data_IF_526481579365
#
_entry.id   IF_526481579365
#
_cell.length_a   1.000
_cell.length_b   1.000
_cell.length_c   1.000
_cell.angle_alpha   90.00
_cell.angle_beta   90.00
_cell.angle_gamma   90.00
#
_symmetry.space_group_name_H-M   'P 1'
#
loop_
_entity.id
_entity.type
_entity.pdbx_description
1 polymer ?
#
# COMPACT_ATOMS: atom_id res chain seq x y z
N UNK A 1 32.68 22.11 21.19
CA UNK A 1 31.30 21.34 21.58
C UNK A 1 30.89 20.09 21.36
N UNK A 2 30.35 19.38 22.15
CA UNK A 2 30.12 17.87 21.51
C UNK A 2 29.07 17.83 20.71
N UNK A 3 29.79 17.92 19.59
CA UNK A 3 28.68 17.60 18.27
C UNK A 3 27.85 16.22 18.02
N UNK A 4 28.23 15.37 18.81
CA UNK A 4 27.40 13.77 18.57
C UNK A 4 25.74 14.15 18.33
N UNK A 5 25.50 13.25 17.68
CA UNK A 5 23.97 13.31 17.17
C UNK A 5 22.95 12.99 18.75
N UNK A 6 21.75 13.72 18.67
CA UNK A 6 20.55 12.53 19.30
C UNK A 6 19.71 12.04 18.38
N UNK A 7 19.36 10.77 19.05
CA UNK A 7 18.45 10.12 18.24
C UNK A 7 17.46 10.15 19.36
N UNK A 8 15.47 10.34 19.16
CA UNK A 8 14.52 10.54 19.83
C UNK A 8 14.22 9.15 18.84
N UNK A 9 13.83 8.33 19.93
CA UNK A 9 13.03 7.25 19.07
C UNK A 9 11.82 6.68 19.99
N UNK A 10 11.25 7.05 18.88
CA UNK A 10 9.44 6.61 19.33
C UNK A 10 8.53 6.02 18.17
N UNK A 11 6.91 5.59 18.62
CA UNK A 11 6.15 5.66 17.54
C UNK A 11 5.49 6.57 17.53
N UNK A 12 4.24 7.18 16.62
CA UNK A 12 3.69 7.61 15.94
C UNK A 12 2.69 8.25 17.94
N UNK A 13 2.61 9.34 17.81
CA UNK A 13 1.20 9.78 18.63
C UNK A 13 1.99 9.37 20.19
N UNK A 14 3.16 9.05 20.32
CA UNK A 14 3.88 9.05 21.64
C UNK A 14 4.14 10.57 22.32
N UNK A 15 3.70 11.95 21.67
CA UNK A 15 4.55 12.96 22.17
C UNK A 15 5.75 13.32 21.58
N UNK A 16 6.55 12.51 20.70
CA UNK A 16 7.71 12.97 20.10
C UNK A 16 7.40 14.31 19.32
N UNK A 17 6.43 15.18 18.63
CA UNK A 17 6.24 16.34 18.51
C UNK A 17 7.12 17.54 19.38
N UNK A 18 6.11 17.35 21.17
CA UNK A 18 6.37 17.54 22.09
C UNK A 18 7.98 18.29 22.37
N UNK A 19 8.79 17.08 22.57
CA UNK A 19 9.80 16.65 22.85
C UNK A 19 11.22 17.15 21.50
N UNK A 20 10.25 17.00 20.34
CA UNK A 20 10.87 17.85 19.64
C UNK A 20 10.77 19.24 19.38
N UNK A 21 9.72 19.98 19.82
CA UNK A 21 9.68 21.28 20.11
C UNK A 21 10.48 22.21 21.05
N UNK A 22 10.83 20.97 22.69
CA UNK A 22 11.82 21.34 23.32
C UNK A 22 13.02 21.97 23.21
N UNK A 23 13.70 20.56 22.23
CA UNK A 23 15.22 21.08 21.73
C UNK A 23 14.75 22.12 20.75
N UNK A 24 13.83 22.66 19.92
CA UNK A 24 13.98 23.08 18.83
C UNK A 24 13.75 24.71 19.45
N UNK A 25 12.85 24.96 20.31
CA UNK A 25 12.31 26.39 21.00
C UNK A 25 14.04 26.65 21.88
N UNK A 26 15.03 25.91 22.05
CA UNK A 26 16.13 26.12 22.49
C UNK A 26 17.13 27.15 21.23
N UNK A 27 17.32 26.74 20.56
CA UNK A 27 17.84 27.05 19.36
C UNK A 27 19.50 26.90 19.68
N UNK A 28 19.64 26.42 20.15
CA UNK A 28 21.04 24.99 20.56
C UNK A 28 20.85 24.23 19.35
N UNK A 29 20.15 23.34 18.77
CA UNK A 29 19.91 22.30 18.12
C UNK A 29 19.78 22.32 16.50
N UNK A 30 19.92 21.56 15.97
CA UNK A 30 19.61 21.73 14.36
C UNK A 30 18.67 20.08 14.34
N UNK A 31 17.38 20.57 14.59
CA UNK A 31 16.17 19.80 14.53
C UNK A 31 14.88 18.77 13.78
N UNK A 32 15.69 17.71 13.34
CA UNK A 32 14.95 16.98 12.00
C UNK A 32 13.65 16.39 12.53
N UNK A 33 12.72 16.59 12.14
CA UNK A 33 11.08 15.98 12.32
C UNK A 33 10.75 15.27 11.41
N UNK A 34 10.56 13.84 12.12
CA UNK A 34 10.23 12.27 11.33
C UNK A 34 11.03 12.48 10.30
N UNK A 35 12.31 12.41 10.16
CA UNK A 35 13.87 12.43 9.05
C UNK A 35 12.98 10.94 7.91
N UNK A 36 12.37 10.16 7.91
CA UNK A 36 11.99 8.78 7.30
C UNK A 36 10.30 9.29 6.39
N UNK A 37 9.82 10.87 7.33
CA UNK A 37 8.64 10.95 6.68
C UNK A 37 8.16 11.20 5.12
N UNK A 38 7.72 10.34 4.57
CA UNK A 38 6.81 10.54 3.01
C UNK A 38 6.99 11.59 2.42
N UNK A 39 6.23 12.73 3.12
CA UNK A 39 6.72 14.07 2.31
C UNK A 39 7.93 14.40 1.82
N UNK A 40 9.01 13.98 2.22
CA UNK A 40 10.22 14.11 1.83
C UNK A 40 10.66 13.66 0.60
N UNK A 41 9.52 12.73 0.10
CA UNK A 41 9.77 12.27 -1.23
C UNK A 41 10.08 13.48 -2.45
N UNK A 42 8.89 15.16 -1.85
CA UNK A 42 8.78 16.26 -2.89
C UNK A 42 10.61 16.98 -1.94
N UNK A 43 10.86 16.40 -1.66
CA UNK A 43 12.66 17.56 -1.52
C UNK A 43 13.05 18.13 -2.95
N UNK A 44 13.25 16.93 -3.35
CA UNK A 44 13.85 17.02 -5.40
C UNK A 44 13.22 17.77 -6.26
N UNK A 45 11.85 17.70 -5.76
CA UNK A 45 11.18 18.09 -7.06
C UNK A 45 10.12 19.08 -6.59
N UNK A 46 10.04 19.50 -5.54
CA UNK A 46 9.04 20.45 -4.69
C UNK A 46 9.14 20.86 -3.38
N UNK A 47 10.81 21.43 -2.96
CA UNK A 47 10.58 21.46 -1.92
C UNK A 47 9.71 22.61 -0.86
N UNK A 48 9.16 23.18 -2.01
CA UNK A 48 8.42 24.54 -1.34
C UNK A 48 7.23 24.11 -0.33
N UNK A 49 6.64 22.79 -1.54
CA UNK A 49 5.56 21.74 -0.42
C UNK A 49 6.51 21.96 1.03
N UNK A 50 6.78 21.33 1.38
CA UNK A 50 7.70 20.93 2.58
C UNK A 50 7.27 22.24 3.78
N UNK A 51 7.33 23.31 3.05
CA UNK A 51 6.89 24.38 3.99
C UNK A 51 5.53 24.99 4.18
N UNK A 52 4.49 24.48 3.33
CA UNK A 52 2.92 24.12 3.00
C UNK A 52 2.67 23.28 4.28
N UNK A 53 3.61 22.58 4.97
CA UNK A 53 3.24 21.56 5.69
C UNK A 53 3.23 22.39 7.61
N UNK A 54 1.92 23.29 7.91
CA UNK A 54 2.12 23.34 9.44
C UNK A 54 1.83 22.50 10.29
N UNK A 55 2.18 22.90 11.57
CA UNK A 55 2.19 21.82 12.84
C UNK A 55 0.38 21.42 13.21
N UNK A 56 -0.59 22.51 12.67
CA UNK A 56 -1.60 22.41 12.71
C UNK A 56 -2.65 21.99 12.09
N UNK A 57 -2.32 20.98 11.39
CA UNK A 57 -3.80 20.14 11.04
C UNK A 57 -4.70 19.62 12.04
N UNK A 58 -4.68 19.52 13.15
CA UNK A 58 -5.59 19.47 14.15
C UNK A 58 -5.86 20.25 14.93
N UNK A 59 -7.21 20.76 15.21
CA UNK A 59 -7.58 21.85 16.00
C UNK A 59 -7.99 21.98 17.57
N UNK A 60 -6.46 20.51 17.87
CA UNK A 60 -6.81 20.82 18.83
C UNK A 60 -5.18 19.96 19.70
N UNK A 61 -4.10 20.51 19.26
CA UNK A 61 -2.65 19.71 19.44
C UNK A 61 -2.03 21.19 20.31
N UNK A 62 -1.82 20.89 21.63
CA UNK A 62 -1.27 21.90 22.47
C UNK A 62 0.09 22.12 22.34
N UNK A 63 0.55 22.29 21.45
CA UNK A 63 2.37 22.79 20.91
C UNK A 63 2.31 24.21 20.72
N UNK A 64 3.29 24.86 21.82
CA UNK A 64 3.74 26.27 21.36
C UNK A 64 4.03 26.85 20.11
N UNK A 65 3.59 27.00 19.10
CA UNK A 65 4.14 27.92 17.69
C UNK A 65 5.13 28.65 17.99
N UNK A 66 6.00 27.80 17.36
CA UNK A 66 7.55 27.99 17.57
C UNK A 66 8.08 29.15 16.29
N UNK A 67 6.87 29.32 15.15
CA UNK A 67 6.85 30.08 13.96
C UNK A 67 7.91 29.57 13.29
N UNK A 68 7.84 28.43 12.75
CA UNK A 68 8.38 27.64 11.41
C UNK A 68 7.91 26.57 11.18
N UNK A 69 7.61 26.22 10.06
CA UNK A 69 6.92 24.58 9.34
C UNK A 69 7.32 23.83 10.03
N UNK A 70 6.83 22.79 9.64
CA UNK A 70 7.06 21.14 10.34
C UNK A 70 8.33 20.77 9.84
N UNK A 71 8.93 21.13 8.31
CA UNK A 71 9.68 20.26 7.83
C UNK A 71 11.01 21.77 7.23
N UNK A 72 11.10 22.33 8.33
CA UNK A 72 12.28 24.01 7.78
C UNK A 72 13.08 23.63 7.73
N UNK A 73 13.97 22.65 8.51
CA UNK A 73 15.30 22.18 9.14
C UNK A 73 15.93 21.40 7.39
N UNK A 74 14.83 20.89 6.78
CA UNK A 74 14.62 19.69 5.42
C UNK A 74 15.03 20.63 4.66
N UNK A 75 14.12 22.02 4.29
CA UNK A 75 14.12 22.63 3.14
C UNK A 75 15.65 23.71 3.57
N UNK A 76 16.14 24.15 3.99
CA UNK A 76 17.09 24.37 4.53
C UNK A 76 18.30 24.31 4.33
N UNK A 77 18.44 22.54 4.34
CA UNK A 77 19.92 21.57 3.79
C UNK A 77 19.28 21.40 2.41
N UNK A 78 18.55 21.22 1.49
CA UNK A 78 17.86 20.54 0.86
C UNK A 78 18.53 20.38 -0.36
N UNK A 79 19.34 20.99 -0.62
CA UNK A 79 20.97 20.73 -1.51
C UNK A 79 21.69 19.48 -1.70
N UNK A 80 21.93 19.84 -0.14
CA UNK A 80 22.71 18.64 0.23
C UNK A 80 22.22 17.59 0.31
N UNK A 81 20.67 17.55 0.69
CA UNK A 81 20.04 16.22 0.87
C UNK A 81 19.47 15.50 -0.99
N UNK A 82 20.40 15.93 -2.25
CA UNK A 82 19.59 16.18 -3.54
C UNK A 82 19.64 14.62 -4.18
N UNK A 83 18.92 13.80 -4.19
CA UNK A 83 18.41 12.25 -4.88
C UNK A 83 18.99 11.05 -3.39
N UNK A 84 19.16 11.65 -2.13
CA UNK A 84 19.35 11.08 -0.81
C UNK A 84 18.41 10.40 -0.46
N UNK A 85 17.32 11.10 -0.79
CA UNK A 85 15.93 10.45 -0.04
C UNK A 85 15.07 9.40 -0.70
N UNK A 86 15.21 7.75 -0.30
CA UNK A 86 14.30 7.09 -0.92
C UNK A 86 12.85 6.91 -0.54
N UNK A 87 11.71 6.26 -0.95
CA UNK A 87 10.57 5.53 -0.40
C UNK A 87 11.02 4.48 0.46
N UNK A 88 11.92 3.70 -0.15
CA UNK A 88 12.11 2.49 1.25
C UNK A 88 12.28 2.81 2.68
N UNK A 89 12.91 4.13 2.97
CA UNK A 89 13.50 4.53 4.56
C UNK A 89 11.95 4.72 4.88
N UNK A 90 10.71 5.48 4.60
CA UNK A 90 9.22 5.02 4.99
C UNK A 90 9.01 4.54 5.81
N UNK A 91 9.03 2.79 5.16
CA UNK A 91 8.35 1.85 5.59
C UNK A 91 8.89 0.57 5.12
N UNK A 92 9.49 0.38 3.68
CA UNK A 92 10.55 -0.99 3.66
C UNK A 92 11.65 -1.33 4.49
N UNK A 93 12.83 -0.53 5.02
CA UNK A 93 13.74 -0.29 5.17
C UNK A 93 13.80 -0.59 7.44
N UNK A 94 12.38 -0.16 7.59
CA UNK A 94 12.33 -0.46 9.14
C UNK A 94 12.87 -1.08 10.12
N UNK A 95 13.36 -2.04 9.71
CA UNK A 95 13.71 -3.49 10.24
C UNK A 95 15.26 -3.99 9.58
N UNK A 96 16.00 -3.31 8.94
CA UNK A 96 17.20 -3.87 8.85
C UNK A 96 17.69 -3.95 10.01
N UNK A 97 19.08 -5.11 9.67
CA UNK A 97 20.01 -5.38 11.19
C UNK A 97 20.94 -3.63 11.24
N UNK A 98 21.58 -3.70 9.62
CA UNK A 98 22.62 -2.39 9.56
C UNK A 98 21.98 -1.73 8.09
N UNK A 99 22.07 -0.43 8.91
CA UNK A 99 21.62 0.20 7.50
C UNK A 99 22.62 0.76 6.00
N UNK A 100 21.31 1.12 5.17
CA UNK A 100 21.50 0.66 3.40
C UNK A 100 22.96 1.89 3.56
N UNK A 101 23.68 1.30 2.46
CA UNK A 101 24.28 2.45 1.96
C UNK A 101 23.70 3.99 1.93
N UNK A 102 22.41 3.97 1.30
CA UNK A 102 21.53 4.89 0.80
C UNK A 102 21.34 5.82 2.13
N UNK A 103 20.51 5.00 3.56
CA UNK A 103 20.11 5.52 4.58
C UNK A 103 21.44 6.20 5.10
N UNK A 104 23.03 5.34 5.00
CA UNK A 104 24.32 6.15 5.55
C UNK A 104 24.17 7.50 4.77
N UNK A 105 23.97 7.30 3.51
CA UNK A 105 24.82 9.12 2.90
C UNK A 105 23.67 10.05 3.22
N UNK A 106 22.51 9.76 3.55
CA UNK A 106 21.12 10.83 3.99
C UNK A 106 21.55 10.91 5.45
N UNK A 107 21.71 10.00 6.16
CA UNK A 107 21.73 10.68 7.65
C UNK A 107 22.97 11.51 7.82
N UNK A 108 24.22 10.59 6.83
CA UNK A 108 25.43 11.38 7.33
C UNK A 108 25.56 13.05 6.85
N UNK A 109 25.07 13.18 5.30
CA UNK A 109 24.33 14.79 4.85
C UNK A 109 23.30 15.16 5.70
N UNK A 110 23.03 14.58 6.24
CA UNK A 110 21.78 15.24 7.33
C UNK A 110 22.86 15.84 8.73
N UNK A 111 23.38 15.42 9.80
CA UNK A 111 24.48 15.92 10.21
C UNK A 111 25.68 16.69 9.88
N UNK A 112 26.39 16.44 8.80
CA UNK A 112 26.89 17.31 8.34
C UNK A 112 26.62 18.85 7.79
N UNK A 113 25.02 18.76 7.14
CA UNK A 113 24.74 19.96 6.69
C UNK A 113 24.23 20.94 8.13
N UNK A 114 23.90 20.06 8.86
CA UNK A 114 22.89 20.80 10.22
C UNK A 114 24.07 22.53 11.04
N UNK A 115 23.78 22.77 11.42
CA UNK A 115 24.29 24.53 11.46
C UNK A 115 24.57 24.39 13.16
N UNK A 116 24.03 23.09 13.74
CA UNK A 116 23.78 23.34 15.15
C UNK A 116 24.14 21.95 15.55
N UNK A 117 24.19 20.94 16.95
CA UNK A 117 24.12 20.05 17.01
C UNK A 117 22.59 18.99 17.11
N UNK A 118 23.25 18.34 16.07
CA UNK A 118 22.17 17.42 14.95
C UNK A 118 20.84 16.78 16.39
N UNK A 119 19.60 16.88 16.07
CA UNK A 119 18.98 16.18 16.57
C UNK A 119 17.96 15.42 15.96
N UNK A 120 17.65 14.48 15.36
CA UNK A 120 16.33 13.79 15.21
C UNK A 120 15.75 13.11 15.94
N UNK A 121 14.01 13.16 15.21
CA UNK A 121 12.98 13.03 15.74
C UNK A 121 12.23 12.12 15.31
N UNK A 122 12.50 10.96 15.30
CA UNK A 122 11.79 9.34 14.62
C UNK A 122 10.55 9.33 15.68
N UNK A 123 9.68 8.67 14.60
CA UNK A 123 8.33 7.58 14.76
C UNK A 123 8.38 6.62 13.94
N UNK A 124 9.47 5.98 13.38
CA UNK A 124 9.78 4.92 12.37
C UNK A 124 11.36 4.49 12.59
N UNK A 125 11.80 4.13 14.04
CA UNK A 125 13.42 4.23 13.82
C UNK A 125 13.25 2.68 14.75
N UNK A 126 12.53 2.24 14.70
CA UNK A 126 11.99 1.63 16.66
C UNK A 126 12.65 -0.09 15.88
N UNK A 127 12.57 0.08 14.63
CA UNK A 127 13.51 -1.69 14.06
C UNK A 127 14.51 -1.53 13.96
N UNK A 128 15.71 -0.14 14.09
CA UNK A 128 16.51 -0.43 13.65
C UNK A 128 17.62 0.28 14.54
N UNK A 129 17.63 0.47 15.72
CA UNK A 129 18.29 1.16 16.91
C UNK A 129 19.39 1.08 16.84
N UNK A 130 19.38 -0.27 17.01
CA UNK A 130 20.99 -0.62 17.37
C UNK A 130 21.50 -0.42 15.58
N UNK A 131 20.85 -0.54 14.80
CA UNK A 131 21.85 0.11 13.51
C UNK A 131 22.23 1.71 13.39
N UNK A 132 21.55 2.44 14.31
CA UNK A 132 21.53 3.51 14.17
C UNK A 132 23.17 4.23 15.43
N UNK A 133 23.01 3.47 16.32
CA UNK A 133 23.99 3.61 17.06
C UNK A 133 25.41 2.92 16.74
N UNK A 134 25.27 1.88 16.44
CA UNK A 134 26.80 1.22 15.71
C UNK A 134 27.41 2.40 14.65
N UNK A 135 26.79 3.08 14.22
CA UNK A 135 26.70 3.57 13.03
C UNK A 135 27.10 5.13 12.99
N UNK A 136 26.57 5.87 14.34
CA UNK A 136 26.45 7.02 14.12
C UNK A 136 27.11 7.49 15.65
N UNK A 137 26.67 6.63 16.47
CA UNK A 137 27.23 6.50 17.75
C UNK A 137 25.72 7.53 18.45
N UNK A 138 26.54 8.72 19.65
CA UNK A 138 25.43 9.65 19.88
C UNK A 138 24.94 9.57 21.07
N UNK A 139 23.28 9.91 21.48
CA UNK A 139 22.54 10.18 22.64
C UNK A 139 21.56 9.30 22.04
N UNK A 140 20.76 8.01 22.39
CA UNK A 140 19.66 7.65 22.17
C UNK A 140 18.93 7.85 23.36
N UNK A 141 17.92 8.17 22.64
CA UNK A 141 16.36 8.42 24.00
C UNK A 141 15.62 7.83 23.55
N UNK A 142 15.10 6.52 24.32
CA UNK A 142 13.81 6.27 24.15
C UNK A 142 12.13 6.58 24.65
N UNK A 143 11.32 7.62 23.49
CA UNK A 143 10.62 8.24 24.22
C UNK A 143 8.98 7.21 23.84
N UNK A 144 8.35 7.20 25.01
CA UNK A 144 7.29 6.18 24.97
C UNK A 144 6.15 6.53 25.91
N UNK A 145 4.73 6.13 25.69
CA UNK A 145 3.50 6.42 26.12
C UNK A 145 2.46 5.31 26.06
N UNK A 146 1.58 5.30 27.25
CA UNK A 146 0.97 4.16 27.32
C UNK A 146 -0.13 3.34 26.57
N UNK A 147 0.11 2.70 26.39
CA UNK A 147 -0.45 1.99 24.48
C UNK A 147 -1.36 2.28 24.33
N UNK A 148 -2.81 1.83 25.74
CA UNK A 148 -3.79 1.93 25.33
C UNK A 148 -4.40 3.67 24.99
N UNK A 149 -3.86 4.66 26.11
CA UNK A 149 -4.01 5.95 25.57
C UNK A 149 -3.53 6.77 24.41
N UNK A 150 -2.64 6.25 23.96
CA UNK A 150 -1.50 6.53 22.62
C UNK A 150 -2.38 5.73 21.29
N UNK A 151 -2.95 4.27 21.26
CA UNK A 151 -4.22 4.20 20.83
C UNK A 151 -5.52 4.92 20.32
N UNK A 152 -5.88 4.91 21.28
CA UNK A 152 -6.98 6.00 20.99
C UNK A 152 -6.40 7.27 20.41
N UNK A 153 -5.45 7.63 20.48
CA UNK A 153 -4.75 8.97 20.03
C UNK A 153 -4.57 8.19 18.37
N UNK A 154 -4.47 7.16 18.06
CA UNK A 154 -4.28 7.28 17.00
C UNK A 154 -5.57 7.53 16.11
N UNK A 155 -6.71 7.33 16.62
CA UNK A 155 -8.24 6.90 16.16
C UNK A 155 -8.88 8.39 15.50
N UNK A 156 -7.57 9.77 16.11
CA UNK A 156 -7.80 11.18 15.30
C UNK A 156 -8.55 11.32 13.71
N UNK A 157 -7.37 10.26 13.46
CA UNK A 157 -7.92 10.26 11.90
C UNK A 157 -7.31 8.70 10.95
N UNK A 158 -7.60 8.85 9.73
CA UNK A 158 -7.54 7.03 9.50
C UNK A 158 -5.56 6.72 9.24
N UNK A 159 -5.21 8.09 8.80
CA UNK A 159 -3.92 7.64 8.44
C UNK A 159 -2.52 7.11 9.68
N UNK A 160 -2.68 7.34 10.91
CA UNK A 160 -1.75 5.99 11.31
C UNK A 160 -2.19 4.83 11.59
N UNK A 161 -3.58 4.47 11.20
CA UNK A 161 -4.15 3.09 11.31
C UNK A 161 -3.23 2.25 9.83
N UNK A 162 -3.54 3.51 8.41
CA UNK A 162 -2.92 2.98 7.14
C UNK A 162 -1.36 2.59 7.78
N UNK A 163 -0.75 3.84 8.25
CA UNK A 163 0.58 3.14 8.85
C UNK A 163 1.16 2.42 9.45
N UNK A 164 0.13 1.99 10.12
CA UNK A 164 0.38 0.71 11.11
C UNK A 164 0.69 -0.86 10.02
N UNK A 165 -0.55 -0.21 8.73
CA UNK A 165 -0.76 -1.58 8.18
C UNK A 165 0.84 -1.57 6.87
N UNK A 166 0.81 -0.15 6.70
CA UNK A 166 2.11 -0.23 5.91
C UNK A 166 3.77 -0.50 6.50
N UNK A 167 3.51 -0.18 7.64
CA UNK A 167 4.91 -0.89 8.52
C UNK A 167 5.10 -3.15 8.40
N UNK A 168 3.24 -3.12 8.63
CA UNK A 168 3.64 -4.85 8.50
C UNK A 168 3.74 -4.92 7.36
N UNK A 169 4.14 -4.44 6.08
CA UNK A 169 4.30 -4.45 4.68
C UNK A 169 5.92 -4.04 4.57
N UNK A 170 6.69 -4.15 5.32
CA UNK A 170 8.31 -4.03 5.26
C UNK A 170 8.85 -5.27 5.38
N UNK A 171 10.31 -5.14 4.38
CA UNK A 171 10.56 -6.37 4.02
C UNK A 171 11.24 -6.91 4.46
N UNK A 172 12.10 -7.05 5.82
CA UNK A 172 12.05 -7.25 7.17
C UNK A 172 11.61 -7.57 8.06
N UNK A 173 10.12 -7.83 8.06
CA UNK A 173 9.74 -7.96 9.23
C UNK A 173 10.09 -9.08 10.20
N UNK A 174 10.19 -8.78 11.23
CA UNK A 174 10.52 -10.13 12.43
C UNK A 174 9.15 -10.87 12.29
N UNK A 175 9.39 -12.10 13.04
CA UNK A 175 9.49 -13.19 13.39
C UNK A 175 7.82 -13.51 13.80
N UNK A 176 7.92 -12.23 15.30
CA UNK A 176 7.44 -12.02 15.61
C UNK A 176 5.68 -11.23 15.60
N UNK A 177 6.19 -10.41 14.78
CA UNK A 177 5.38 -9.20 13.98
C UNK A 177 4.57 -10.10 12.78
N UNK A 178 5.21 -11.05 11.97
CA UNK A 178 4.82 -11.56 10.83
C UNK A 178 3.42 -12.77 11.51
N UNK A 179 3.66 -13.06 12.68
CA UNK A 179 2.66 -14.37 13.49
C UNK A 179 1.80 -13.21 13.36
N UNK A 180 1.69 -11.83 14.33
CA UNK A 180 0.70 -11.15 14.28
C UNK A 180 0.06 -10.43 13.27
N UNK A 181 0.76 -10.37 12.05
CA UNK A 181 0.20 -10.34 10.74
C UNK A 181 -0.69 -11.16 10.08
N UNK A 182 -0.23 -12.60 9.89
CA UNK A 182 -0.99 -13.42 9.62
C UNK A 182 -2.43 -13.49 10.77
N UNK A 183 -2.19 -13.35 12.29
CA UNK A 183 -3.12 -13.86 12.69
C UNK A 183 -4.40 -12.26 12.54
N UNK A 184 -3.90 -11.71 12.19
CA UNK A 184 -4.96 -10.34 11.75
C UNK A 184 -5.31 -9.85 10.52
N UNK A 185 -4.73 -10.85 10.32
CA UNK A 185 -5.08 -11.11 8.43
C UNK A 185 -4.54 -9.34 7.69
N UNK A 186 -3.55 -8.91 7.94
CA UNK A 186 -3.27 -7.97 7.20
C UNK A 186 -2.72 -8.36 6.05
N UNK A 187 -3.16 -7.43 4.96
CA UNK A 187 -2.78 -7.78 3.68
C UNK A 187 -2.06 -6.02 3.45
N UNK A 188 -0.88 -5.95 3.50
CA UNK A 188 -0.18 -4.50 3.34
C UNK A 188 -0.93 -4.50 1.37
N UNK A 189 -0.85 -3.22 1.05
CA UNK A 189 -1.45 -2.32 0.22
C UNK A 189 0.44 -2.99 -0.70
N UNK A 190 0.00 -3.27 -2.09
CA UNK A 190 0.94 -3.82 -3.06
C UNK A 190 0.78 -2.54 -4.30
N UNK A 191 1.44 -1.65 -4.20
CA UNK A 191 2.11 -0.26 -4.89
C UNK A 191 3.37 -0.02 -4.64
N UNK A 192 3.68 0.42 -6.23
CA UNK A 192 4.80 1.02 -6.59
C UNK A 192 5.10 2.56 -5.68
N UNK A 193 4.04 3.07 -5.22
CA UNK A 193 3.53 4.44 -4.73
C UNK A 193 2.99 4.63 -3.54
N UNK A 194 4.00 5.11 -3.15
CA UNK A 194 3.39 4.78 -1.49
C UNK A 194 2.24 5.97 -0.93
N UNK A 195 1.58 6.60 -2.20
CA UNK A 195 0.53 7.75 -1.41
C UNK A 195 -0.75 6.79 -1.62
N UNK A 196 -0.65 6.26 -3.04
CA UNK A 196 -1.61 5.21 -3.54
C UNK A 196 -1.71 4.08 -2.39
N UNK A 197 -0.65 2.93 -2.44
CA UNK A 197 -0.44 1.80 -0.76
C UNK A 197 -1.05 3.01 -0.06
N UNK A 198 -0.98 4.08 0.74
CA UNK A 198 -1.62 4.67 1.83
C UNK A 198 -3.42 5.08 1.91
N UNK A 199 -3.59 4.99 0.84
CA UNK A 199 -5.08 5.64 0.04
C UNK A 199 -5.40 3.65 -0.10
N UNK A 200 -4.89 3.09 -0.06
CA UNK A 200 -5.76 1.88 -0.46
C UNK A 200 -5.85 1.13 1.27
N UNK A 201 -4.63 1.19 2.08
CA UNK A 201 -4.51 0.89 3.15
C UNK A 201 -5.71 1.45 3.94
N UNK A 202 -6.42 2.85 3.56
CA UNK A 202 -7.40 3.67 4.63
C UNK A 202 -8.24 3.73 4.31
N UNK A 203 -8.68 2.31 2.99
CA UNK A 203 -9.90 2.02 2.85
C UNK A 203 -10.42 0.52 2.79
N UNK A 204 -9.12 -0.12 3.66
CA UNK A 204 -9.17 -1.27 3.90
C UNK A 204 -8.88 -1.23 5.56
N UNK A 205 -9.59 -0.95 6.48
CA UNK A 205 -9.20 -0.74 8.04
C UNK A 205 -9.10 -2.30 8.29
N UNK A 206 -8.97 -2.27 9.44
CA UNK A 206 -8.97 -3.66 10.38
C UNK A 206 -10.12 -3.16 11.41
N UNK A 207 -10.67 -4.44 11.62
CA UNK A 207 -11.55 -4.10 13.14
C UNK A 207 -11.33 -3.52 14.29
N UNK A 208 -11.59 -3.13 15.20
CA UNK A 208 -10.78 -2.47 16.54
C UNK A 208 -9.93 -3.48 17.10
N UNK A 209 -10.25 -4.95 17.32
CA UNK A 209 -9.59 -5.96 18.39
C UNK A 209 -8.21 -6.12 17.40
N UNK A 210 -8.57 -6.41 15.92
CA UNK A 210 -7.01 -6.97 15.02
C UNK A 210 -6.38 -5.26 14.97
N UNK A 211 -6.82 -4.27 14.94
CA UNK A 211 -6.01 -2.82 14.62
C UNK A 211 -5.71 -3.05 16.38
N UNK A 212 -5.70 -2.96 17.37
CA UNK A 212 -5.65 -2.60 18.58
C UNK A 212 -4.51 -3.56 18.70
N UNK A 213 -4.84 -4.88 18.24
CA UNK A 213 -3.78 -6.28 18.21
C UNK A 213 -2.26 -5.63 17.45
N UNK A 214 -2.31 -5.33 16.59
CA UNK A 214 -1.60 -4.96 15.26
C UNK A 214 -0.69 -3.82 15.90
N UNK A 215 -1.45 -2.93 16.48
CA UNK A 215 -0.73 -1.66 17.00
C UNK A 215 0.08 -1.95 18.46
N UNK A 216 -0.45 -2.52 19.43
CA UNK A 216 0.00 -3.18 20.72
C UNK A 216 1.20 -4.05 20.64
N UNK A 217 1.57 -4.76 19.18
CA UNK A 217 2.66 -6.00 19.11
C UNK A 217 3.87 -4.85 18.76
N UNK A 218 3.42 -3.65 17.58
CA UNK A 218 4.48 -2.81 17.15
C UNK A 218 5.06 -2.05 18.03
N UNK A 219 4.15 -1.55 19.06
CA UNK A 219 4.07 -0.88 20.83
C UNK A 219 5.49 -1.77 21.68
N UNK A 220 4.98 -3.07 21.80
CA UNK A 220 5.85 -4.10 22.76
C UNK A 220 7.17 -4.39 21.79
N UNK A 221 7.12 -4.70 20.67
CA UNK A 221 8.20 -4.81 20.01
C UNK A 221 9.15 -2.97 20.04
N UNK A 222 8.53 -2.60 20.08
CA UNK A 222 9.31 -0.92 20.19
C UNK A 222 9.90 -0.84 21.88
N UNK A 223 9.12 -1.03 22.63
CA UNK A 223 9.47 -1.44 24.14
C UNK A 223 10.98 -2.46 24.19
N UNK A 224 10.67 -3.76 23.61
CA UNK A 224 11.59 -4.63 23.93
C UNK A 224 12.87 -4.14 23.14
N UNK A 225 13.33 -3.26 22.05
CA UNK A 225 14.22 -3.13 21.15
C UNK A 225 14.89 -1.54 21.62
N UNK A 226 13.83 -0.73 22.20
CA UNK A 226 14.54 0.24 22.36
C UNK A 226 15.37 0.24 23.85
N UNK A 227 14.31 0.33 24.84
CA UNK A 227 15.16 -0.40 26.11
C UNK A 227 16.39 -1.14 26.04
N UNK A 228 16.94 -1.70 24.90
CA UNK A 228 17.73 -2.05 25.59
C UNK A 228 19.29 -1.16 24.71
N UNK A 229 18.98 -0.82 23.91
CA UNK A 229 19.56 0.39 23.23
C UNK A 229 20.25 2.13 23.67
N UNK A 230 18.64 2.26 24.18
CA UNK A 230 18.63 3.62 24.67
C UNK A 230 19.24 4.13 25.82
N UNK A 231 20.09 5.44 25.46
CA UNK A 231 20.88 5.92 26.72
C UNK A 231 19.85 6.75 27.93
N UNK A 232 18.58 6.55 27.60
CA UNK A 232 17.45 7.36 28.33
C UNK A 232 15.82 7.20 28.21
N UNK A 233 15.29 6.24 28.88
CA UNK A 233 13.94 5.62 28.47
C UNK A 233 12.81 6.84 29.24
N UNK A 234 11.67 7.03 28.63
CA UNK A 234 10.86 8.22 29.12
C UNK A 234 9.96 8.08 28.63
N UNK A 235 8.89 7.94 29.64
CA UNK A 235 7.73 8.36 29.47
C UNK A 235 6.89 9.33 29.61
N UNK A 236 6.11 9.68 28.57
CA UNK A 236 5.71 10.92 28.57
C UNK A 236 4.58 11.56 29.35
N UNK A 237 3.64 10.31 29.94
CA UNK A 237 2.60 10.23 30.47
C UNK A 237 3.34 10.63 32.07
N UNK A 238 4.20 9.65 32.77
CA UNK A 238 5.03 10.29 34.06
C UNK A 238 5.04 11.64 33.97
N UNK A 239 6.16 12.35 32.73
CA UNK A 239 6.79 13.27 32.44
C UNK A 239 5.65 14.35 33.18
N UNK A 240 4.69 13.95 32.33
CA UNK A 240 3.01 14.76 32.55
C UNK A 240 2.55 14.65 33.71
N UNK A 241 2.86 13.75 34.49
CA UNK A 241 2.30 13.50 35.95
C UNK A 241 2.84 13.63 37.45
N UNK A 242 3.82 13.24 36.91
CA UNK A 242 5.16 13.01 38.14
C UNK A 242 5.95 14.45 38.19
N UNK A 243 5.88 15.10 38.87
CA UNK A 243 7.16 16.20 39.10
C UNK A 243 8.52 15.61 39.38
N UNK A 244 8.67 14.49 40.26
CA UNK A 244 9.45 14.29 40.59
C UNK A 244 10.48 13.00 39.81
N UNK A 245 9.75 12.30 38.80
CA UNK A 245 10.42 11.70 37.56
C UNK A 245 10.46 12.60 36.47
N UNK A 246 9.93 14.13 36.57
CA UNK A 246 10.50 15.15 35.61
C UNK A 246 11.65 15.45 35.89
N UNK A 247 11.73 15.79 37.14
CA UNK A 247 13.34 16.53 37.68
C UNK A 247 14.01 15.22 37.51
N UNK A 248 14.39 14.21 38.22
CA UNK A 248 14.99 12.99 37.61
C UNK A 248 15.18 13.00 36.63
N UNK A 249 14.43 12.83 35.48
CA UNK A 249 14.83 13.02 33.63
C UNK A 249 15.81 14.25 33.74
N UNK A 250 15.19 15.18 33.80
CA UNK A 250 15.82 16.46 33.96
C UNK A 250 18.04 15.96 34.08
N UNK A 251 17.81 15.58 35.23
CA UNK A 251 18.80 14.90 35.70
C UNK A 251 20.08 14.19 34.77
N UNK A 252 19.24 13.14 33.98
CA UNK A 252 19.85 12.13 33.12
C UNK A 252 20.09 12.80 32.43
N UNK A 253 19.48 13.88 31.80
CA UNK A 253 19.23 14.69 30.39
C UNK A 253 21.25 15.21 30.45
N UNK A 254 21.25 16.32 31.78
CA UNK A 254 22.40 16.91 32.22
C UNK A 254 23.36 16.09 32.06
N UNK A 255 23.44 14.78 32.72
CA UNK A 255 24.41 13.84 32.63
C UNK A 255 24.64 12.94 31.09
N UNK A 256 24.20 13.50 30.00
CA UNK A 256 24.42 13.15 29.11
C UNK A 256 24.90 14.25 27.91
N UNK A 257 24.69 15.42 28.70
CA UNK A 257 25.16 16.62 27.79
C UNK A 257 24.02 17.37 27.65
N UNK A 258 23.05 17.30 27.87
CA UNK A 258 21.44 18.16 27.42
C UNK A 258 21.22 19.23 28.46
N UNK A 259 22.35 19.78 28.77
CA UNK A 259 21.34 20.86 29.92
C UNK A 259 20.20 22.28 29.60
N UNK A 260 20.19 22.27 28.55
CA UNK A 260 19.25 23.75 28.25
C UNK A 260 17.70 23.29 27.96
N UNK A 261 17.27 22.34 27.75
CA UNK A 261 15.99 21.99 28.34
C UNK A 261 14.99 22.25 29.04
N UNK A 262 13.89 22.27 28.83
CA UNK A 262 12.72 22.11 30.02
C UNK A 262 11.55 21.67 29.62
N UNK A 263 11.27 21.13 30.74
CA UNK A 263 10.26 19.73 30.10
C UNK A 263 9.01 20.22 31.37
N UNK A 264 8.50 21.67 31.79
CA UNK A 264 7.96 21.65 33.16
C UNK A 264 6.86 22.05 32.28
N UNK A 265 6.43 22.35 31.01
CA UNK A 265 5.12 22.29 29.98
C UNK A 265 4.26 20.81 29.45
N UNK A 266 5.19 19.78 30.28
CA UNK A 266 4.44 18.57 29.50
C UNK A 266 3.32 18.30 29.99
N UNK A 267 2.83 18.36 28.99
CA UNK A 267 0.47 17.94 29.10
C UNK A 267 0.48 17.20 28.53
N UNK A 268 1.03 15.25 28.35
CA UNK A 268 0.15 14.06 27.94
C UNK A 268 -1.21 14.13 28.35
N UNK A 269 -2.35 14.06 27.51
CA UNK A 269 -3.54 13.59 27.59
C UNK A 269 -3.28 11.94 28.31
N UNK A 270 -3.87 11.31 29.35
CA UNK A 270 -4.02 10.05 30.10
C UNK A 270 -5.89 9.59 29.86
N UNK A 271 -5.73 8.75 29.06
CA UNK A 271 -7.02 7.75 29.33
C UNK A 271 -7.32 7.15 30.30
N UNK A 272 -8.32 7.11 31.48
CA UNK A 272 -8.98 6.62 32.05
C UNK A 272 -9.84 5.51 31.83
N UNK A 273 -9.51 4.16 31.64
CA UNK A 273 -10.84 2.88 31.67
C UNK A 273 -10.98 2.35 33.03
N UNK A 274 -12.50 2.05 32.64
CA UNK A 274 -13.23 1.15 33.52
C UNK A 274 -12.22 -0.62 33.57
N UNK A 275 -12.87 -0.60 35.24
CA UNK A 275 -12.04 -2.40 35.34
C UNK A 275 -12.32 -3.29 34.03
N UNK A 276 -13.29 -3.31 33.56
CA UNK A 276 -14.29 -4.03 31.91
C UNK A 276 -13.06 -3.81 31.20
N UNK A 277 -13.22 -2.06 30.78
CA UNK A 277 -12.35 -1.75 29.38
C UNK A 277 -10.73 -2.19 29.87
N UNK A 278 -10.30 -1.93 30.85
CA UNK A 278 -8.98 -2.19 30.99
C UNK A 278 -8.67 -3.73 30.98
N UNK A 279 -9.36 -4.86 31.05
CA UNK A 279 -9.39 -5.89 30.68
C UNK A 279 -9.57 -6.69 29.59
N UNK A 280 -10.39 -6.19 28.76
CA UNK A 280 -10.26 -5.68 27.38
C UNK A 280 -9.30 -5.63 26.55
N UNK A 281 -8.78 -4.84 26.78
CA UNK A 281 -7.45 -4.54 26.74
C UNK A 281 -6.72 -5.34 26.53
N UNK A 282 -6.48 -5.51 28.53
CA UNK A 282 -5.50 -6.63 28.51
C UNK A 282 -5.48 -8.03 28.17
N UNK A 283 -6.59 -8.45 27.88
CA UNK A 283 -6.46 -9.69 26.98
C UNK A 283 -5.86 -9.78 25.66
N UNK A 284 -6.01 -9.03 24.72
CA UNK A 284 -5.74 -8.34 23.55
C UNK A 284 -3.83 -8.76 23.79
N UNK A 285 -3.65 -7.71 25.04
CA UNK A 285 -2.51 -7.57 25.18
C UNK A 285 -1.81 -8.80 25.50
N UNK A 286 -1.96 -9.66 26.69
CA UNK A 286 -1.56 -11.35 26.45
C UNK A 286 -1.44 -11.94 25.36
N UNK A 287 -2.15 -11.71 24.42
CA UNK A 287 -2.30 -12.54 23.25
C UNK A 287 -1.30 -12.56 22.32
N UNK A 288 -1.18 -10.79 22.75
CA UNK A 288 0.46 -10.57 22.08
C UNK A 288 1.88 -10.76 22.40
N UNK A 289 1.77 -10.98 23.64
CA UNK A 289 2.90 -11.12 24.49
C UNK A 289 3.48 -12.92 24.38
N UNK A 290 2.52 -13.29 24.24
CA UNK A 290 2.17 -14.53 24.07
C UNK A 290 2.70 -15.21 22.28
N UNK A 291 2.38 -14.80 21.79
CA UNK A 291 2.69 -14.39 20.35
C UNK A 291 4.72 -14.20 20.56
N UNK A 292 4.75 -13.15 21.18
CA UNK A 292 6.04 -12.77 21.10
C UNK A 292 6.84 -13.72 21.90
N UNK A 293 6.50 -14.49 23.00
CA UNK A 293 7.11 -15.15 24.04
C UNK A 293 7.47 -16.69 23.10
N UNK A 294 6.72 -17.21 21.96
CA UNK A 294 6.87 -17.78 21.18
C UNK A 294 7.61 -17.95 20.11
N UNK A 295 8.31 -16.68 20.25
CA UNK A 295 8.88 -16.44 18.71
C UNK A 295 10.09 -15.54 19.29
N UNK A 296 10.56 -16.06 20.72
CA UNK A 296 12.12 -15.98 21.76
C UNK A 296 12.09 -15.02 22.34
N UNK A 297 11.38 -13.90 22.27
CA UNK A 297 11.28 -12.78 23.59
C UNK A 297 11.19 -13.19 25.28
N UNK A 298 12.00 -13.07 25.99
CA UNK A 298 11.98 -13.27 26.81
C UNK A 298 10.74 -13.13 27.68
N UNK A 299 10.15 -13.65 28.39
CA UNK A 299 8.84 -13.80 29.53
C UNK A 299 9.03 -12.44 30.36
N UNK A 300 10.47 -12.37 31.33
CA UNK A 300 10.83 -11.24 31.84
C UNK A 300 10.84 -9.73 32.07
N UNK A 301 11.12 -9.94 30.62
CA UNK A 301 11.48 -8.67 30.17
C UNK A 301 9.60 -7.73 29.34
N UNK A 302 8.60 -8.63 29.05
CA UNK A 302 7.72 -8.68 28.34
C UNK A 302 6.82 -8.34 30.14
N UNK A 303 7.15 -9.38 31.06
CA UNK A 303 6.09 -9.12 32.80
C UNK A 303 6.67 -7.41 32.99
N UNK A 304 7.93 -7.22 32.91
CA UNK A 304 8.93 -5.92 33.56
C UNK A 304 7.84 -4.41 31.97
N UNK A 305 7.40 -4.20 31.14
CA UNK A 305 6.78 -3.95 30.20
C UNK A 305 5.20 -3.39 30.77
N UNK A 306 4.84 -4.73 31.25
CA UNK A 306 3.40 -4.91 31.81
C UNK A 306 3.52 -4.20 33.21
N UNK A 307 4.26 -4.44 33.91
CA UNK A 307 4.50 -3.64 34.77
C UNK A 307 4.58 -2.04 34.97
N UNK A 308 5.12 -1.59 33.85
CA UNK A 308 5.30 -0.61 33.60
C UNK A 308 4.01 0.22 33.28
N UNK A 309 2.79 -0.75 32.33
CA UNK A 309 1.72 0.36 31.81
C UNK A 309 0.83 0.11 33.44
N UNK A 310 0.85 -0.94 34.62
CA UNK A 310 0.21 -0.82 35.30
C UNK A 310 0.15 0.08 36.29
N UNK A 311 1.57 0.80 36.53
CA UNK A 311 2.43 1.48 37.27
C UNK A 311 1.35 2.88 36.74
N UNK A 312 1.17 3.38 35.65
CA UNK A 312 0.74 4.58 35.11
C UNK A 312 -0.86 4.53 35.17
N UNK A 313 -1.27 3.30 35.56
CA UNK A 313 -3.00 3.04 35.46
C UNK A 313 -3.36 2.87 36.87
N UNK A 314 -2.87 2.47 37.97
CA UNK A 314 -2.86 1.99 39.51
C UNK A 314 -2.61 3.96 39.72
N UNK A 315 -2.12 4.62 39.57
CA UNK A 315 -2.07 6.10 40.47
C UNK A 315 -2.93 6.75 40.70
N UNK A 316 -4.34 6.49 39.98
CA UNK A 316 -5.49 7.29 39.95
C UNK A 316 -7.01 6.54 39.65
N UNK A 317 -7.43 5.89 40.41
CA UNK A 317 -8.67 4.94 40.47
C UNK A 317 -9.76 6.07 40.72
N UNK A 318 -9.51 7.14 40.15
CA UNK A 318 -10.30 8.15 40.38
C UNK A 318 -11.85 7.57 39.56
N UNK A 319 -12.87 8.10 39.97
CA UNK A 319 -14.16 7.13 39.34
C UNK A 319 -14.20 7.56 37.73
N UNK A 320 -14.14 6.86 37.31
CA UNK A 320 -14.33 7.10 35.50
C UNK A 320 -15.68 6.95 35.06
N UNK A 321 -16.54 8.01 34.58
CA UNK A 321 -17.60 8.22 34.57
C UNK A 321 -17.99 7.23 33.43
N UNK A 322 -19.59 6.85 33.81
CA UNK A 322 -20.02 5.65 33.20
C UNK A 322 -20.61 6.04 31.78
N UNK A 323 -20.89 7.42 31.34
CA UNK A 323 -21.05 8.12 30.03
C UNK A 323 -19.65 8.19 29.19
N UNK A 324 -18.00 7.94 29.89
CA UNK A 324 -17.04 7.95 29.23
C UNK A 324 -16.89 6.92 28.52
N UNK A 325 -17.16 5.79 29.43
CA UNK A 325 -16.86 4.01 28.69
C UNK A 325 -18.35 3.76 28.01
N UNK A 326 -19.34 4.39 27.83
CA UNK A 326 -20.40 4.16 27.17
C UNK A 326 -19.99 4.92 26.17
N UNK A 327 -19.57 5.75 25.28
CA UNK A 327 -19.13 6.58 24.30
C UNK A 327 -17.98 5.84 24.15
N UNK A 328 -17.05 5.41 24.77
CA UNK A 328 -15.41 4.51 24.10
C UNK A 328 -16.51 3.09 23.32
N UNK A 329 -16.75 2.58 24.27
CA UNK A 329 -17.65 1.28 23.93
C UNK A 329 -18.64 1.31 22.32
N UNK A 330 -19.26 2.94 22.20
CA UNK A 330 -20.13 2.42 20.85
C UNK A 330 -18.91 3.14 20.07
N UNK A 331 -17.93 3.76 19.85
CA UNK A 331 -16.85 4.21 19.36
C UNK A 331 -16.17 2.64 18.69
N UNK A 332 -15.79 2.06 19.83
CA UNK A 332 -15.04 0.19 18.94
C UNK A 332 -16.63 -0.11 18.22
N UNK A 333 -17.73 -0.28 18.66
CA UNK A 333 -18.62 -0.95 17.70
C UNK A 333 -18.71 0.18 15.93
N UNK A 334 -18.36 1.44 16.39
CA UNK A 334 -18.51 2.17 14.97
C UNK A 334 -16.97 2.09 14.19
N UNK A 335 -15.89 1.57 14.80
CA UNK A 335 -14.48 1.19 14.48
C UNK A 335 -15.22 -0.04 13.33
N UNK A 336 -15.39 -0.91 14.29
CA UNK A 336 -15.80 -2.66 13.50
C UNK A 336 -16.88 -2.14 12.85
N UNK A 337 -17.97 -1.52 12.68
CA UNK A 337 -19.09 -0.83 11.32
C UNK A 337 -18.82 -0.63 10.10
N UNK A 338 -17.48 0.45 10.22
CA UNK A 338 -16.84 1.57 9.42
C UNK A 338 -15.83 0.29 8.62
N UNK A 339 -14.99 -0.84 9.58
CA UNK A 339 -14.68 -1.72 8.76
C UNK A 339 -15.22 -2.80 7.34
N UNK A 340 -16.25 -3.20 8.45
CA UNK A 340 -17.29 -4.32 7.34
C UNK A 340 -17.79 -3.20 6.28
N UNK A 341 -18.27 -1.79 6.21
CA UNK A 341 -18.97 -1.70 5.03
C UNK A 341 -17.94 -1.12 3.92
N UNK A 342 -16.51 -0.13 4.27
CA UNK A 342 -15.41 -0.04 3.71
C UNK A 342 -15.01 -1.66 2.81
N UNK A 343 -15.01 -2.77 3.54
CA UNK A 343 -14.68 -4.03 3.29
C UNK A 343 -15.32 -4.77 2.51
N UNK A 344 -17.00 -4.73 2.33
CA UNK A 344 -18.08 -4.62 1.40
C UNK A 344 -17.89 -4.18 0.51
N UNK A 345 -18.25 -2.32 0.33
CA UNK A 345 -17.74 -1.61 -0.81
C UNK A 345 -16.06 -2.28 -1.36
N UNK A 346 -14.97 -2.63 -1.26
CA UNK A 346 -14.16 -3.01 -1.27
C UNK A 346 -14.78 -4.52 -2.27
N UNK A 347 -15.30 -5.38 -2.22
CA UNK A 347 -15.58 -6.37 -2.56
C UNK A 347 -16.54 -6.18 -3.85
N UNK A 348 -17.34 -5.14 -3.73
CA UNK A 348 -18.53 -4.77 -4.73
C UNK A 348 -17.49 -4.07 -5.73
N UNK A 349 -16.60 -3.04 -5.77
CA UNK A 349 -15.78 -2.56 -6.49
C UNK A 349 -14.88 -3.48 -7.87
N UNK A 350 -14.87 -4.70 -6.64
CA UNK A 350 -13.48 -5.95 -7.31
C UNK A 350 -14.69 -6.36 -8.36
N UNK A 351 -16.03 -6.49 -7.96
CA UNK A 351 -16.84 -7.45 -8.52
C UNK A 351 -17.30 -6.56 -9.86
N UNK A 352 -17.64 -5.49 -9.68
CA UNK A 352 -17.38 -4.53 -11.02
C UNK A 352 -16.36 -4.35 -11.88
N UNK A 353 -15.30 -4.35 -11.44
CA UNK A 353 -14.35 -4.34 -12.40
C UNK A 353 -13.95 -5.63 -12.88
N UNK A 354 -14.32 -6.69 -12.53
CA UNK A 354 -14.70 -8.52 -12.88
C UNK A 354 -15.47 -8.38 -14.23
N UNK A 355 -16.75 -7.34 -13.72
CA UNK A 355 -17.81 -7.18 -15.09
C UNK A 355 -17.10 -6.73 -15.69
N UNK A 356 -16.75 -5.63 -16.06
CA UNK A 356 -16.23 -4.61 -16.36
C UNK A 356 -15.63 -5.10 -17.91
N UNK A 357 -14.33 -6.14 -16.93
CA UNK A 357 -13.52 -6.55 -17.92
C UNK A 357 -14.14 -8.13 -19.13
N UNK A 358 -14.91 -8.31 -18.29
CA UNK A 358 -15.97 -9.19 -18.95
C UNK A 358 -16.55 -8.91 -19.87
N UNK A 359 -17.82 -7.66 -19.81
CA UNK A 359 -17.88 -6.79 -21.02
C UNK A 359 -17.15 -6.44 -22.00
N UNK A 360 -15.82 -5.76 -21.54
CA UNK A 360 -14.89 -5.78 -22.62
C UNK A 360 -14.31 -6.65 -23.82
N UNK A 361 -14.42 -7.79 -22.74
CA UNK A 361 -14.09 -9.32 -23.77
C UNK A 361 -15.22 -9.58 -24.36
N UNK A 362 -16.21 -9.50 -23.73
CA UNK A 362 -18.24 -10.01 -24.86
C UNK A 362 -17.61 -9.07 -25.78
N UNK A 363 -17.33 -7.95 -25.86
CA UNK A 363 -17.46 -6.73 -26.93
C UNK A 363 -16.12 -7.24 -28.39
N UNK A 364 -15.17 -7.59 -27.90
CA UNK A 364 -14.39 -8.10 -28.58
C UNK A 364 -14.24 -9.18 -29.30
N UNK A 365 -15.23 -10.14 -28.56
CA UNK A 365 -16.01 -11.70 -29.61
C UNK A 365 -17.07 -11.04 -30.64
N UNK A 366 -17.93 -10.19 -30.18
CA UNK A 366 -19.00 -9.75 -31.21
C UNK A 366 -18.49 -9.31 -32.26
N UNK A 367 -17.40 -7.95 -31.81
CA UNK A 367 -16.68 -7.84 -33.01
C UNK A 367 -15.86 -8.99 -33.96
N UNK A 368 -14.93 -9.69 -34.10
CA UNK A 368 -14.63 -10.93 -34.46
C UNK A 368 -15.56 -11.90 -34.92
N UNK A 369 -16.73 -12.28 -34.33
CA UNK A 369 -17.65 -12.93 -34.64
C UNK A 369 -18.41 -12.00 -36.13
N UNK A 370 -18.67 -10.41 -36.07
CA UNK A 370 -19.13 -9.75 -37.19
C UNK A 370 -18.36 -9.68 -37.79
N UNK A 371 -16.81 -9.66 -37.77
CA UNK A 371 -15.73 -9.46 -38.95
C UNK A 371 -15.96 -10.70 -39.85
N UNK A 372 -15.94 -12.41 -39.15
CA UNK A 372 -16.34 -13.68 -39.46
C UNK A 372 -17.72 -13.72 -40.17
N UNK A 373 -18.54 -12.91 -39.94
CA UNK A 373 -20.07 -12.49 -40.89
C UNK A 373 -19.73 -12.66 -41.83
N UNK A 374 -19.58 -11.23 -42.27
CA UNK A 374 -19.13 -10.03 -42.92
C UNK A 374 -18.10 -11.23 -44.43
N UNK A 375 -16.81 -11.40 -43.95
CA UNK A 375 -16.58 -12.66 -44.99
C UNK A 375 -17.06 -13.94 -45.16
N UNK A 376 -17.83 -14.54 -44.27
CA UNK A 376 -18.73 -15.46 -44.93
C UNK A 376 -19.96 -14.84 -45.81
N UNK A 377 -20.06 -13.89 -45.31
CA UNK A 377 -21.09 -12.75 -46.63
C UNK A 377 -20.26 -13.20 -47.73
N UNK A 378 -19.17 -12.27 -47.58
CA UNK A 378 -18.71 -12.16 -49.04
C UNK A 378 -18.19 -13.66 -49.83
N UNK A 379 -18.09 -14.63 -48.99
CA UNK A 379 -17.85 -15.92 -49.67
C UNK A 379 -18.95 -16.42 -50.08
N UNK A 380 -20.28 -16.43 -49.40
CA UNK A 380 -21.86 -16.44 -50.06
C UNK A 380 -21.77 -15.48 -51.70
N UNK A 381 -21.43 -14.62 -51.51
CA UNK A 381 -21.85 -13.36 -53.05
C UNK A 381 -20.86 -14.21 -54.20
N UNK A 382 -19.21 -14.66 -53.79
CA UNK A 382 -18.67 -15.61 -54.54
C UNK A 382 -19.26 -16.49 -55.24
N UNK A 383 -19.62 -17.74 -54.31
CA UNK A 383 -20.39 -18.49 -55.10
C UNK A 383 -21.53 -18.16 -55.60
N UNK A 384 -22.65 -17.36 -55.24
CA UNK A 384 -23.87 -17.35 -56.24
C UNK A 384 -23.36 -16.84 -57.57
N UNK A 385 -22.34 -16.12 -57.71
CA UNK A 385 -21.74 -15.19 -58.68
C UNK A 385 -21.11 -16.83 -59.45
N UNK A 386 -20.28 -17.61 -59.20
CA UNK A 386 -19.75 -18.83 -59.94
C UNK A 386 -21.01 -19.38 -59.93
N UNK A 387 -21.47 -19.48 -59.50
CA UNK A 387 -23.20 -20.82 -60.25
C UNK A 387 -23.72 -19.69 -60.81
N UNK A 388 -24.19 -18.72 -61.27
CA UNK A 388 -24.85 -18.08 -61.81
C UNK A 388 -23.94 -18.33 -63.59
N UNK A 389 -22.10 -18.16 -63.34
CA UNK A 389 -21.35 -18.54 -64.46
C UNK A 389 -21.90 -19.95 -65.03
N UNK A 390 -21.51 -21.08 -64.35
CA UNK A 390 -22.26 -21.76 -64.41
C UNK A 390 -23.41 -22.57 -64.90
N UNK A 391 -24.13 -21.75 -64.97
CA UNK A 391 -25.85 -21.64 -64.88
C UNK A 391 -25.46 -20.86 -66.93
N UNK A 392 -24.69 -20.36 -66.90
CA UNK A 392 -24.87 -19.75 -68.31
C UNK A 392 -24.07 -20.55 -69.26
N UNK A 393 -22.96 -21.56 -68.78
CA UNK A 393 -22.18 -22.06 -69.64
C UNK A 393 -22.82 -23.03 -69.95
N UNK A 394 -23.54 -23.99 -69.06
CA UNK A 394 -24.29 -24.94 -69.11
C UNK A 394 -25.12 -24.28 -70.45
N UNK A 395 -25.69 -23.49 -69.98
CA UNK A 395 -27.04 -23.10 -71.22
C UNK A 395 -26.71 -23.04 -72.59
N UNK A 396 -25.07 -22.24 -73.09
CA UNK A 396 -24.54 -21.94 -74.09
C UNK A 396 -24.00 -23.41 -74.62
N UNK A 397 -23.59 -24.41 -73.37
CA UNK A 397 -23.19 -26.04 -73.75
C UNK A 397 -24.41 -26.66 -74.45
N UNK A 398 -25.95 -26.64 -73.87
CA UNK A 398 -27.52 -27.13 -74.72
C UNK A 398 -27.53 -26.59 -75.84
N UNK A 399 -27.59 -25.47 -76.18
CA UNK A 399 -27.26 -24.96 -77.02
C UNK A 399 -26.46 -25.54 -78.34
N UNK A 400 -24.96 -25.37 -78.07
CA UNK A 400 -24.28 -26.47 -79.05
C UNK A 400 -24.97 -27.82 -79.16
N UNK A 401 -24.91 -28.53 -77.90
CA UNK A 401 -25.36 -29.89 -78.13
C UNK A 401 -26.71 -29.68 -79.46
N UNK A 402 -27.72 -29.26 -79.36
CA UNK A 402 -28.88 -28.98 -80.22
C UNK A 402 -28.28 -28.82 -81.46
N UNK A 403 -27.53 -27.74 -81.76
CA UNK A 403 -26.66 -27.35 -83.11
C UNK A 403 -26.04 -28.75 -83.71
N UNK A 404 -25.59 -29.50 -83.07
CA UNK A 404 -25.19 -31.07 -83.57
C UNK A 404 -25.81 -31.75 -83.38
N UNK A 405 -26.56 -31.83 -82.74
CA UNK A 405 -27.63 -32.42 -83.17
C UNK A 405 -28.46 -32.68 -84.18
N UNK A 406 -29.31 -31.27 -84.59
CA UNK A 406 -29.49 -31.23 -85.72
C UNK A 406 -28.35 -31.11 -87.14
N UNK A 407 -27.56 -30.92 -86.99
CA UNK A 407 -26.14 -31.33 -88.07
C UNK A 407 -26.26 -32.77 -88.51
N UNK A 408 -26.60 -33.60 -86.94
CA UNK A 408 -26.07 -35.05 -87.26
C UNK A 408 -27.41 -35.44 -88.13
N UNK A 409 -29.14 -35.35 -87.73
CA UNK A 409 -29.94 -35.24 -88.18
C UNK A 409 -30.27 -35.19 -90.14
N UNK A 410 -29.46 -33.53 -90.30
CA UNK A 410 -29.20 -33.41 -91.26
C UNK A 410 -28.59 -34.24 -92.06
N UNK A 411 -26.86 -34.22 -91.88
CA UNK A 411 -26.08 -35.42 -92.30
C UNK A 411 -27.14 -37.16 -92.76
N UNK A 412 -27.48 -37.42 -91.84
CA UNK A 412 -28.30 -38.67 -91.94
C UNK A 412 -29.17 -38.92 -93.05
N UNK A 413 -30.21 -37.58 -93.05
CA UNK A 413 -30.92 -37.58 -93.75
C UNK A 413 -29.91 -37.42 -95.32
N UNK A 414 -28.70 -36.42 -95.53
CA UNK A 414 -28.17 -36.19 -96.95
C UNK A 414 -27.50 -37.42 -97.21
N UNK A 415 -27.31 -38.80 -96.16
CA UNK A 415 -26.48 -39.85 -96.49
C UNK A 415 -27.89 -41.16 -97.16
N UNK A 416 -28.98 -40.77 -96.51
CA UNK A 416 -30.36 -41.38 -97.08
C UNK A 416 -30.52 -41.23 -98.53
N UNK A 417 -30.38 -39.61 -98.87
CA UNK A 417 -30.35 -39.49 -100.08
C UNK A 417 -29.74 -40.02 -101.01
N UNK A 418 -28.28 -39.28 -100.72
CA UNK A 418 -27.46 -40.74 -101.47
C UNK A 418 -27.37 -41.69 -101.64
N UNK A 419 -27.68 -42.78 -100.60
CA UNK A 419 -28.33 -44.42 -100.92
C UNK A 419 -29.31 -44.28 -101.75
N UNK A 420 -30.28 -43.73 -101.90
CA UNK A 420 -31.57 -43.46 -102.57
C UNK A 420 -31.27 -43.31 -104.38
N UNK A 421 -29.89 -42.32 -103.98
CA UNK A 421 -29.74 -41.99 -105.92
C UNK A 421 -28.66 -42.99 -105.83
N UNK A 422 -27.55 -43.68 -105.47
CA UNK A 422 -26.96 -45.05 -105.69
C UNK A 422 -28.03 -46.26 -106.23
N UNK A 423 -29.19 -46.37 -105.46
CA UNK A 423 -29.92 -47.20 -105.91
C UNK A 423 -30.57 -47.04 -106.88
N UNK A 424 -31.12 -45.67 -107.62
CA UNK A 424 -31.60 -45.39 -108.84
C UNK A 424 -30.81 -45.72 -109.80
N UNK A 425 -29.21 -44.99 -110.02
CA UNK A 425 -28.24 -45.45 -110.68
C UNK A 425 -27.81 -46.64 -110.99
N UNK A 426 -28.04 -47.53 -109.36
CA UNK A 426 -27.65 -49.11 -109.67
C UNK A 426 -28.98 -49.45 -110.77
N UNK A 427 -30.30 -49.21 -110.51
CA UNK A 427 -31.28 -49.77 -111.10
C UNK A 427 -31.30 -49.28 -112.96
N UNK A 428 -30.83 -48.00 -112.96
CA UNK A 428 -30.53 -47.79 -114.51
C UNK A 428 -29.87 -48.68 -115.13
N UNK A 429 -28.74 -48.60 -114.01
CA UNK A 429 -27.30 -49.63 -114.80
C UNK A 429 -27.52 -51.03 -115.46
N UNK A 430 -28.29 -51.58 -114.16
CA UNK A 430 -29.07 -52.98 -114.19
C UNK A 430 -30.49 -52.76 -115.53
N UNK A 431 -30.93 -51.93 -116.13
CA UNK A 431 -31.66 -51.46 -117.20
C UNK A 431 -30.53 -51.58 -118.13
N UNK A 432 -29.30 -51.16 -118.67
CA UNK A 432 -28.70 -51.19 -119.22
C UNK A 432 -27.39 -52.36 -119.78
N UNK A 433 -27.86 -53.52 -118.94
CA UNK A 433 -27.73 -54.88 -118.70
C UNK A 433 -27.87 -55.23 -120.44
N UNK A 434 -27.22 -56.05 -121.41
CA UNK A 434 -27.97 -56.74 -122.37
C UNK A 434 -28.29 -58.23 -121.96
N UNK A 435 -29.43 -58.27 -122.41
CA UNK A 435 -30.05 -60.09 -122.25
C UNK A 435 -28.98 -61.26 -122.71
N UNK A 436 -28.15 -62.13 -122.18
CA UNK A 436 -27.82 -63.05 -123.17
C UNK A 436 -28.60 -64.27 -122.13
#
# INVERSE_FOLDING_TARGET
MNNSPIFIHSLFRSGSTYLFNVFRRTGNYWCYQEPENEWLLELDNKPEALLAVTTNNGGNIHHPDIGKPYFWEFHEVRDSLRGLFKQSFCFDDLFLEELSADQRAYYQALIEASRARTMFQFCRSFGQPQAFKSLFGGIHVHLWREPRSQWWSFKINDYFDAATQLIYGAAHLPPALQAIKTSCRINPPASENLGTARAQAERSPLKWRENYRAFFALWLYAQLELRQQADLDLSIDRLSQDAAYRDAKLVEFRTLGINDIDLSDSRSPLIRLTSEEAALFREIEEEVANVFKTNGFTYSDIQTIFAMIDEIQDQDRTSVSGAAANIRGVALRLLDRRAEVLNENLNLQDTLQRLSDHIANQDRAIKLLNDHGDAARKQIADYDNAVSRLQSYSADLEEALKKVQDYAENLDRARLQALEQIESLETELSQLRPTE
#
